data_IF_682281396923
#
_entry.id   IF_682281396923
#
_cell.length_a   1.000
_cell.length_b   1.000
_cell.length_c   1.000
_cell.angle_alpha   90.00
_cell.angle_beta   90.00
_cell.angle_gamma   90.00
#
_symmetry.space_group_name_H-M   'P 1'
#
loop_
_entity.id
_entity.type
_entity.pdbx_description
1 polymer ?
#
# COMPACT_ATOMS: atom_id res chain seq x y z
N UNK A 1 9.28 0.93 -13.48
CA UNK A 1 8.24 1.04 -12.47
C UNK A 1 7.56 2.25 -12.10
N UNK A 2 6.84 2.25 -11.60
CA UNK A 2 5.90 3.84 -11.28
C UNK A 2 6.63 4.47 -10.37
N UNK A 3 6.78 3.48 -8.99
CA UNK A 3 7.70 4.14 -8.05
C UNK A 3 9.33 4.56 -8.12
N UNK A 4 10.02 3.62 -9.65
CA UNK A 4 11.18 4.17 -10.25
C UNK A 4 11.18 5.04 -10.81
N UNK A 5 9.99 6.12 -11.38
CA UNK A 5 9.75 6.96 -11.74
C UNK A 5 10.12 8.25 -11.09
N UNK A 6 9.93 8.40 -9.97
CA UNK A 6 10.51 9.01 -8.74
C UNK A 6 11.62 8.48 -7.80
N UNK A 7 12.15 8.03 -8.03
CA UNK A 7 13.65 7.66 -7.24
C UNK A 7 14.60 8.60 -7.30
N UNK A 8 14.82 9.42 -8.40
CA UNK A 8 15.84 10.43 -8.68
C UNK A 8 15.63 11.63 -8.76
N UNK A 9 14.24 11.93 -8.22
CA UNK A 9 13.59 13.21 -8.13
C UNK A 9 13.85 13.85 -6.23
N UNK A 10 14.21 15.16 -7.03
CA UNK A 10 14.95 15.70 -5.53
C UNK A 10 13.70 16.07 -4.55
N UNK A 11 13.84 15.05 -3.44
CA UNK A 11 12.70 15.50 -2.69
C UNK A 11 12.72 16.69 -1.87
N UNK A 12 11.12 17.88 -2.16
CA UNK A 12 12.00 18.96 -1.65
C UNK A 12 11.49 19.27 0.21
N UNK A 13 12.50 20.46 0.61
CA UNK A 13 12.73 20.19 2.21
C UNK A 13 11.28 20.28 3.04
N UNK A 14 10.35 20.91 2.30
CA UNK A 14 8.97 20.74 3.08
C UNK A 14 8.16 20.38 1.48
N UNK A 15 6.81 19.46 2.36
CA UNK A 15 5.97 18.58 1.29
C UNK A 15 4.78 20.12 0.86
N UNK A 16 4.71 20.46 -0.04
CA UNK A 16 3.72 21.69 -0.11
C UNK A 16 2.54 20.49 -0.96
N UNK A 17 1.16 21.71 -1.07
CA UNK A 17 0.15 21.27 -1.74
C UNK A 17 0.49 20.81 -3.18
N UNK A 18 1.28 20.91 -3.81
CA UNK A 18 1.54 20.56 -5.11
C UNK A 18 2.00 18.69 -5.10
N UNK A 19 2.83 18.97 -4.40
CA UNK A 19 3.49 17.11 -3.71
C UNK A 19 1.84 16.42 -3.39
N UNK A 20 1.50 16.77 -2.75
CA UNK A 20 0.01 15.78 -1.72
C UNK A 20 -0.96 15.66 -3.14
N UNK A 21 -0.98 16.53 -4.32
CA UNK A 21 -1.68 16.22 -5.66
C UNK A 21 -1.35 15.77 -6.24
N UNK A 22 -0.27 15.88 -6.71
CA UNK A 22 0.45 14.72 -8.05
C UNK A 22 0.15 13.59 -7.50
N UNK A 23 -0.21 13.05 -8.92
CA UNK A 23 -0.67 12.13 -9.58
C UNK A 23 0.24 11.35 -10.60
N UNK A 24 0.60 10.48 -10.98
CA UNK A 24 1.06 9.17 -11.89
C UNK A 24 0.30 8.63 -12.43
N UNK A 25 0.03 8.73 -13.49
CA UNK A 25 -0.45 7.97 -13.97
C UNK A 25 -0.23 6.98 -15.59
N UNK A 26 -0.06 5.50 -15.85
CA UNK A 26 0.35 4.52 -17.26
C UNK A 26 -0.07 3.92 -17.66
N UNK A 27 -0.42 3.44 -18.85
CA UNK A 27 -0.62 2.18 -19.50
C UNK A 27 0.47 1.22 -19.42
N UNK A 28 -0.31 0.23 -19.15
CA UNK A 28 0.75 -0.92 -19.45
C UNK A 28 0.08 -1.88 -20.16
N UNK A 29 0.64 -1.99 -21.57
CA UNK A 29 -0.02 -2.42 -22.70
C UNK A 29 0.71 -3.73 -22.82
N UNK A 30 0.15 -5.37 -22.79
CA UNK A 30 0.62 -6.39 -23.40
C UNK A 30 1.77 -6.68 -24.00
N UNK A 31 1.83 -5.50 -25.01
CA UNK A 31 2.71 -5.54 -26.16
C UNK A 31 3.61 -4.62 -25.79
N UNK A 32 3.46 -3.78 -24.40
CA UNK A 32 4.87 -3.06 -24.53
C UNK A 32 4.68 -1.76 -24.32
N UNK A 33 5.09 -0.68 -24.45
CA UNK A 33 5.38 0.77 -24.32
C UNK A 33 7.02 1.21 -24.36
N UNK A 34 7.30 2.46 -25.24
CA UNK A 34 8.63 3.06 -24.55
C UNK A 34 9.00 2.92 -22.81
N UNK A 35 7.79 3.27 -22.31
CA UNK A 35 7.81 3.57 -20.39
C UNK A 35 7.63 2.15 -20.14
N UNK A 36 6.95 1.41 -20.48
CA UNK A 36 6.42 0.05 -19.82
C UNK A 36 6.65 -1.07 -20.37
N UNK A 37 7.67 -2.21 -20.03
CA UNK A 37 7.65 -3.15 -20.16
C UNK A 37 6.15 -3.93 -20.97
N UNK A 38 6.76 -5.47 -21.72
CA UNK A 38 5.57 -5.59 -22.26
C UNK A 38 5.85 -7.10 -21.31
N UNK A 39 4.24 -7.58 -20.90
CA UNK A 39 4.06 -8.48 -20.18
C UNK A 39 2.92 -9.75 -20.58
N UNK A 40 2.73 -10.53 -20.13
CA UNK A 40 1.53 -11.61 -20.15
C UNK A 40 0.32 -11.24 -19.54
N UNK A 41 0.23 -10.21 -18.65
CA UNK A 41 -1.80 -10.06 -18.36
C UNK A 41 -2.14 -9.24 -19.19
N UNK A 42 -3.67 -9.01 -19.30
CA UNK A 42 -4.28 -8.20 -19.71
C UNK A 42 -3.81 -6.60 -19.75
N UNK A 43 -3.90 -5.93 -21.02
CA UNK A 43 -3.72 -4.36 -20.34
C UNK A 43 -4.44 -3.68 -19.61
N UNK A 44 -3.81 -2.84 -18.45
CA UNK A 44 -3.91 -2.05 -17.08
C UNK A 44 -3.69 -0.58 -17.32
N UNK A 45 -4.43 -0.13 -16.32
CA UNK A 45 -4.02 1.32 -16.88
C UNK A 45 -3.53 1.91 -14.77
N UNK A 46 -2.08 1.82 -14.48
CA UNK A 46 -2.32 1.90 -13.31
C UNK A 46 -2.23 2.84 -13.12
N UNK A 47 -2.38 3.57 -11.40
CA UNK A 47 -2.13 4.83 -11.01
C UNK A 47 -1.41 5.31 -9.56
N UNK A 48 -0.44 5.89 -9.34
CA UNK A 48 0.16 6.26 -8.35
C UNK A 48 -0.13 7.21 -7.89
N UNK A 49 -0.58 7.77 -6.68
CA UNK A 49 -1.04 8.43 -6.04
C UNK A 49 0.08 9.31 -5.09
N UNK A 50 -0.07 10.94 -4.93
CA UNK A 50 1.19 11.30 -4.40
C UNK A 50 2.24 10.92 -4.09
N UNK A 51 3.39 10.29 -5.39
CA UNK A 51 4.52 9.49 -4.73
C UNK A 51 5.47 10.20 -4.29
N UNK A 52 6.03 11.44 -4.25
CA UNK A 52 6.91 11.86 -3.62
C UNK A 52 6.67 12.00 -2.03
N UNK A 53 5.28 11.77 -1.66
CA UNK A 53 5.06 12.04 -0.29
C UNK A 53 5.03 10.65 0.29
N UNK A 54 4.19 9.59 -0.16
CA UNK A 54 4.41 8.10 0.31
C UNK A 54 6.10 7.83 -0.05
N UNK A 55 6.58 8.18 -1.10
CA UNK A 55 8.29 8.22 -0.64
C UNK A 55 8.88 8.63 0.67
N UNK A 56 8.82 9.55 0.47
CA UNK A 56 9.17 11.03 1.85
C UNK A 56 8.93 9.68 3.11
N UNK A 57 7.55 9.21 3.03
CA UNK A 57 7.26 8.75 4.42
C UNK A 57 8.13 6.78 4.36
N UNK A 58 8.14 6.55 3.58
CA UNK A 58 8.81 5.44 3.26
C UNK A 58 10.61 5.49 3.98
N UNK A 59 11.12 6.60 3.42
CA UNK A 59 12.33 7.29 3.80
C UNK A 59 12.19 7.16 5.41
N UNK A 60 10.96 8.15 5.81
CA UNK A 60 11.00 8.40 7.16
C UNK A 60 11.09 6.91 8.18
N UNK A 61 10.69 6.04 7.16
CA UNK A 61 10.78 4.91 8.25
C UNK A 61 12.21 3.70 7.41
N UNK A 62 13.00 4.33 6.64
CA UNK A 62 13.88 3.56 6.97
C UNK A 62 13.68 2.17 5.69
N UNK A 63 12.85 2.84 4.52
CA UNK A 63 12.32 1.97 3.36
C UNK A 63 13.22 2.84 2.49
N UNK A 64 14.16 2.13 1.53
CA UNK A 64 14.68 2.46 0.32
C UNK A 64 13.39 2.46 -0.62
N UNK A 65 13.45 3.22 -1.78
CA UNK A 65 12.66 2.89 -2.55
C UNK A 65 13.03 1.40 -3.42
N UNK A 66 14.53 1.20 -3.43
CA UNK A 66 14.72 -0.11 -3.72
C UNK A 66 14.60 -1.22 -2.85
N UNK A 67 14.56 -1.13 -2.16
CA UNK A 67 13.66 -2.65 -1.01
C UNK A 67 12.27 -2.42 -1.35
N UNK A 68 11.76 -1.43 -1.21
CA UNK A 68 10.24 -1.25 -1.79
C UNK A 68 10.11 -1.85 -2.86
N UNK A 69 10.94 -1.78 -3.44
CA UNK A 69 10.45 -2.37 -5.02
C UNK A 69 10.88 -3.89 -5.21
N UNK A 70 11.78 -3.78 -4.33
CA UNK A 70 12.14 -5.48 -4.49
C UNK A 70 11.08 -6.34 -3.74
N UNK A 71 11.11 -5.75 -2.66
CA UNK A 71 10.03 -6.74 -1.45
C UNK A 71 8.51 -6.62 -2.29
N UNK A 72 8.10 -5.60 -3.20
CA UNK A 72 6.75 -5.91 -4.25
C UNK A 72 6.66 -5.97 -5.75
N UNK A 73 7.77 -7.17 -6.30
CA UNK A 73 7.74 -7.24 -7.60
C UNK A 73 8.63 -8.24 -7.51
N UNK A 74 9.16 -9.35 -6.67
CA UNK A 74 9.87 -9.76 -6.86
C UNK A 74 9.14 -11.07 -6.92
N UNK A 75 9.07 -12.56 -8.06
CA UNK A 75 8.47 -13.63 -8.71
C UNK A 75 7.54 -14.09 -8.16
N UNK A 76 7.41 -13.97 -6.88
CA UNK A 76 6.76 -14.77 -5.15
C UNK A 76 6.08 -13.12 -4.84
N UNK A 77 5.47 -12.56 -5.55
CA UNK A 77 5.50 -11.10 -4.85
C UNK A 77 4.13 -11.54 -3.74
N UNK A 78 3.30 -11.96 -3.75
CA UNK A 78 1.78 -12.01 -2.59
C UNK A 78 1.03 -13.70 -2.59
N UNK A 79 1.46 -13.71 -1.08
CA UNK A 79 1.14 -14.71 -0.64
C UNK A 79 -0.41 -14.10 0.25
N UNK A 80 -1.61 -14.74 -0.68
CA UNK A 80 -3.03 -13.92 -0.52
C UNK A 80 -3.02 -15.19 1.06
N UNK A 81 -3.64 -13.57 1.78
CA UNK A 81 -4.34 -14.10 2.99
C UNK A 81 -5.74 -14.26 3.52
N UNK A 82 -6.50 -15.24 3.47
CA UNK A 82 -7.52 -15.90 3.48
C UNK A 82 -8.13 -15.07 5.15
N UNK A 83 -8.25 -13.53 4.72
CA UNK A 83 -9.01 -12.56 5.85
C UNK A 83 -10.76 -13.13 5.91
N UNK A 84 -11.09 -13.65 6.97
CA UNK A 84 -12.66 -13.07 6.88
C UNK A 84 -12.81 -11.66 6.89
N UNK A 85 -12.41 -10.92 6.55
CA UNK A 85 -12.57 -9.04 7.02
C UNK A 85 -13.88 -9.11 6.51
N UNK A 86 -14.98 -8.30 7.39
CA UNK A 86 -16.05 -8.20 7.49
C UNK A 86 -16.30 -7.16 6.21
N UNK A 87 -15.19 -6.54 5.83
CA UNK A 87 -15.35 -5.57 4.50
C UNK A 87 -15.57 -6.50 3.51
N UNK A 88 -15.14 -7.57 2.92
CA UNK A 88 -14.41 -8.38 1.91
C UNK A 88 -13.28 -8.18 1.31
N UNK A 89 -12.58 -6.94 1.96
CA UNK A 89 -11.14 -6.83 1.02
C UNK A 89 -9.93 -7.75 1.17
N UNK A 90 -9.57 -7.98 0.11
CA UNK A 90 -8.30 -8.78 0.18
C UNK A 90 -7.29 -8.44 0.54
N UNK A 91 -6.13 -9.24 1.31
CA UNK A 91 -5.07 -8.55 1.71
C UNK A 91 -3.60 -9.62 1.20
N UNK A 92 -2.77 -9.00 0.80
CA UNK A 92 -1.48 -9.93 0.51
C UNK A 92 -0.24 -9.42 1.33
N UNK A 93 0.44 -10.58 2.23
CA UNK A 93 2.03 -10.12 2.17
C UNK A 93 2.96 -10.23 1.22
N UNK A 94 3.31 -9.44 1.02
CA UNK A 94 5.15 -9.33 0.31
C UNK A 94 6.01 -10.40 0.48
N UNK A 95 6.29 -11.02 -0.50
CA UNK A 95 7.48 -12.27 -0.10
C UNK A 95 8.44 -12.34 0.87
N UNK A 96 8.61 -10.96 1.42
CA UNK A 96 9.79 -11.19 2.67
C UNK A 96 8.83 -10.21 4.16
N UNK A 97 7.35 -10.60 4.13
CA UNK A 97 6.29 -10.22 4.55
C UNK A 97 6.55 -8.91 5.24
N UNK A 98 7.98 -7.89 5.28
CA UNK A 98 7.84 -6.53 5.40
C UNK A 98 5.97 -5.71 5.14
N UNK A 99 5.79 -5.98 4.06
CA UNK A 99 4.41 -4.98 3.84
C UNK A 99 3.19 -5.74 3.57
N UNK A 100 1.99 -5.63 3.72
CA UNK A 100 0.84 -5.83 3.21
C UNK A 100 0.20 -5.15 2.27
N UNK A 101 -0.11 -5.43 1.44
CA UNK A 101 -0.97 -4.58 0.10
C UNK A 101 -2.77 -5.24 0.51
N UNK A 102 -3.41 -4.25 0.87
CA UNK A 102 -4.93 -4.04 1.38
C UNK A 102 -6.10 -3.94 -0.31
N UNK A 103 -6.41 -3.93 -0.67
CA UNK A 103 -7.70 -3.87 -1.46
C UNK A 103 -8.16 -2.74 -0.67
N UNK A 104 -9.18 -1.22 -0.85
CA UNK A 104 -9.66 -0.16 -0.24
C UNK A 104 -10.70 -0.35 -1.35
N UNK A 105 -11.95 0.37 -1.10
CA UNK A 105 -12.81 1.25 -1.78
C UNK A 105 -12.21 2.56 -2.03
N UNK A 106 -13.21 2.90 -3.17
CA UNK A 106 -12.48 4.35 -3.77
C UNK A 106 -13.27 5.08 -2.94
N UNK A 107 -13.86 5.31 -2.07
CA UNK A 107 -14.00 5.87 -0.73
C UNK A 107 -13.04 5.89 0.23
N UNK A 108 -12.52 4.72 0.69
CA UNK A 108 -11.39 4.77 1.52
C UNK A 108 -10.01 5.61 0.72
N UNK A 109 -10.25 4.79 -0.17
CA UNK A 109 -8.79 6.08 -0.91
C UNK A 109 -8.78 6.91 -0.77
N UNK A 110 -10.21 7.88 -1.35
CA UNK A 110 -10.42 9.31 -1.14
C UNK A 110 -10.05 9.98 -0.14
N UNK A 111 -10.69 9.58 0.92
CA UNK A 111 -10.28 9.49 2.62
C UNK A 111 -9.04 9.79 3.13
N UNK A 112 -8.23 8.68 2.63
CA UNK A 112 -6.74 8.36 3.25
C UNK A 112 -5.83 10.07 2.20
N UNK A 113 -6.45 10.07 0.85
CA UNK A 113 -5.61 11.05 0.37
C UNK A 113 -6.52 12.56 0.64
N UNK A 114 -7.59 12.59 1.15
CA UNK A 114 -7.85 13.75 2.09
C UNK A 114 -7.28 14.12 3.11
N UNK A 115 -6.71 12.88 4.05
CA UNK A 115 -6.42 12.80 5.81
C UNK A 115 -4.70 13.00 5.23
N UNK A 116 -3.95 12.58 4.07
CA UNK A 116 -2.69 12.54 3.82
C UNK A 116 -1.76 13.67 4.06
N UNK A 117 -2.41 15.29 4.40
CA UNK A 117 -1.50 16.03 4.59
C UNK A 117 -1.28 15.73 6.24
N UNK A 118 -2.42 15.89 7.18
CA UNK A 118 -2.29 15.89 8.80
C UNK A 118 -1.93 14.46 9.37
N UNK A 119 -1.62 13.57 8.25
CA UNK A 119 -1.25 12.07 8.48
C UNK A 119 -0.03 12.32 8.01
N UNK A 120 0.72 13.09 7.17
CA UNK A 120 2.03 12.96 7.25
C UNK A 120 2.66 13.90 8.24
N UNK A 121 2.09 14.95 8.59
CA UNK A 121 2.65 15.83 9.64
C UNK A 121 3.00 15.19 10.44
N UNK A 122 1.64 14.01 11.21
CA UNK A 122 2.27 13.09 12.53
C UNK A 122 3.04 12.31 12.39
N UNK A 123 3.22 11.73 10.94
CA UNK A 123 4.50 10.76 10.97
C UNK A 123 5.69 11.18 10.90
N UNK A 124 5.89 12.29 10.49
CA UNK A 124 7.32 13.32 10.71
C UNK A 124 7.36 14.06 11.85
N UNK A 125 6.55 13.95 12.96
CA UNK A 125 6.42 14.33 14.16
C UNK A 125 6.80 13.07 14.86
N UNK A 126 6.36 12.32 14.76
CA UNK A 126 5.83 11.00 15.58
C UNK A 126 6.57 9.91 15.23
N UNK A 127 7.99 9.37 14.76
CA UNK A 127 8.69 8.32 14.57
C UNK A 127 8.32 7.21 15.17
N UNK A 128 7.43 7.07 17.13
CA UNK A 128 7.21 5.65 17.56
C UNK A 128 5.61 5.85 17.67
N UNK A 129 4.94 6.46 16.28
CA UNK A 129 3.26 6.13 16.12
C UNK A 129 2.74 4.75 15.92
N UNK A 130 1.89 4.49 16.89
CA UNK A 130 0.95 2.99 16.77
C UNK A 130 -0.14 2.92 15.44
N UNK A 131 -0.12 4.55 14.73
CA UNK A 131 -0.63 4.32 13.32
C UNK A 131 -0.28 3.68 12.46
N UNK A 132 -1.11 2.78 11.41
CA UNK A 132 -0.80 2.21 10.47
C UNK A 132 -0.39 3.08 9.47
N UNK A 133 0.87 2.58 9.06
CA UNK A 133 2.17 3.48 8.18
C UNK A 133 1.73 3.34 6.40
N UNK A 134 1.33 3.63 5.98
CA UNK A 134 1.17 3.62 4.66
C UNK A 134 2.17 4.06 4.07
N UNK A 135 2.31 3.39 2.41
CA UNK A 135 3.75 3.23 1.87
C UNK A 135 3.52 3.48 0.54
N UNK A 136 2.22 3.85 0.25
CA UNK A 136 1.40 3.65 -1.16
C UNK A 136 0.35 3.48 -1.26
N UNK A 137 -0.60 4.56 -2.48
CA UNK A 137 -1.86 4.53 -2.55
C UNK A 137 -1.97 4.27 -4.13
N UNK A 138 -2.73 2.84 -4.40
CA UNK A 138 -2.63 2.96 -5.95
C UNK A 138 -3.83 2.33 -6.75
N UNK A 139 -3.89 2.46 -7.77
CA UNK A 139 -5.37 2.17 -8.56
C UNK A 139 -4.86 1.16 -9.98
N UNK A 140 -5.48 0.42 -9.55
CA UNK A 140 -5.45 -0.26 -11.18
C UNK A 140 -6.92 -0.45 -11.93
N UNK A 141 -6.56 -0.09 -13.19
CA UNK A 141 -7.65 -0.16 -13.99
C UNK A 141 -7.75 -1.31 -15.40
N UNK A 142 -8.72 -2.41 -15.33
CA UNK A 142 -8.49 -2.96 -16.57
C UNK A 142 -9.45 -2.51 -17.84
N UNK A 143 -9.22 -2.69 -18.71
CA UNK A 143 -9.82 -2.83 -19.93
C UNK A 143 -11.36 -2.74 -19.92
N UNK A 144 -12.02 -3.60 -18.79
CA UNK A 144 -13.19 -4.18 -18.90
C UNK A 144 -14.08 -2.82 -17.65
N UNK A 145 -13.30 -1.64 -17.32
CA UNK A 145 -13.83 -0.86 -16.80
C UNK A 145 -13.73 -1.36 -15.18
N UNK A 146 -13.74 -2.15 -15.01
CA UNK A 146 -13.19 -2.42 -12.93
C UNK A 146 -11.96 -1.63 -12.84
N UNK A 147 -11.95 -0.79 -11.57
CA UNK A 147 -10.73 -0.60 -10.85
C UNK A 147 -10.91 -1.29 -9.52
N UNK A 148 -9.36 -1.42 -9.22
CA UNK A 148 -9.01 -2.05 -8.03
C UNK A 148 -8.17 -1.11 -7.21
N UNK A 149 -8.48 -0.35 -6.20
CA UNK A 149 -7.71 0.41 -5.17
C UNK A 149 -7.03 -0.25 -4.43
N UNK A 150 -5.91 0.10 -4.05
CA UNK A 150 -5.26 -0.72 -3.03
C UNK A 150 -4.30 0.46 -2.25
N UNK A 151 -3.86 0.03 -0.94
CA UNK A 151 -3.15 0.69 -0.18
C UNK A 151 -1.55 -0.06 0.13
N UNK A 152 -0.37 0.01 -0.02
CA UNK A 152 0.59 -0.97 0.64
C UNK A 152 0.91 -0.11 2.37
N UNK A 153 0.88 -1.15 2.89
CA UNK A 153 1.34 -0.77 4.26
C UNK A 153 2.37 -1.77 5.35
N UNK A 154 2.81 -1.02 6.10
CA UNK A 154 3.93 -2.08 6.88
C UNK A 154 3.45 -3.17 8.08
N UNK A 155 3.63 -3.75 7.87
CA UNK A 155 3.17 -5.29 8.20
C UNK A 155 3.67 -4.90 9.82
N UNK A 156 2.49 -5.39 10.73
CA UNK A 156 2.87 -4.75 12.20
C UNK A 156 3.04 -6.16 13.15
N UNK A 157 3.23 -7.37 12.83
CA UNK A 157 3.51 -8.89 13.34
C UNK A 157 5.21 -8.82 12.86
N UNK A 158 5.90 -9.50 13.71
CA UNK A 158 7.48 -9.71 13.83
C UNK A 158 7.48 -10.81 12.56
N UNK A 159 8.55 -10.27 11.61
CA UNK A 159 8.77 -11.30 10.83
C UNK A 159 9.46 -12.51 11.10
N UNK A 160 10.42 -12.55 12.12
CA UNK A 160 11.35 -13.40 12.37
C UNK A 160 11.17 -14.33 14.02
N UNK A 161 9.61 -14.44 14.39
CA UNK A 161 9.13 -14.42 15.25
C UNK A 161 7.84 -15.24 15.63
N UNK A 162 7.67 -16.36 15.74
CA UNK A 162 6.27 -16.97 16.00
C UNK A 162 5.33 -15.82 16.53
N UNK A 163 4.63 -16.27 16.02
CA UNK A 163 2.86 -15.55 16.49
C UNK A 163 2.12 -17.09 17.29
N UNK A 164 1.94 -16.71 18.50
CA UNK A 164 1.02 -17.66 19.05
C UNK A 164 -0.28 -17.09 19.12
N UNK A 165 -0.51 -15.97 19.41
CA UNK A 165 -1.88 -15.12 19.77
C UNK A 165 -2.18 -14.07 19.55
N UNK A 166 -3.31 -13.87 18.62
CA UNK A 166 -3.84 -12.52 17.80
C UNK A 166 -4.87 -12.17 18.35
N UNK A 167 -5.47 -10.62 18.37
CA UNK A 167 -6.13 -9.92 19.50
C UNK A 167 -6.50 -8.64 18.26
N UNK A 168 -7.96 -8.41 18.10
CA UNK A 168 -8.45 -7.25 17.19
C UNK A 168 -8.83 -6.80 18.91
N UNK A 169 -8.46 -5.67 19.45
CA UNK A 169 -9.43 -4.85 20.40
C UNK A 169 -9.67 -3.65 19.78
N UNK A 170 -10.86 -3.47 20.44
CA UNK A 170 -11.75 -2.22 19.91
C UNK A 170 -12.49 -1.28 21.32
N UNK A 171 -12.25 -1.61 22.47
CA UNK A 171 -12.52 -1.03 23.64
C UNK A 171 -13.97 -1.33 23.66
N UNK A 172 -15.04 -1.68 22.76
CA UNK A 172 -16.82 -2.18 22.89
C UNK A 172 -16.58 -3.95 23.54
N UNK A 173 -18.34 -3.76 23.46
CA UNK A 173 -18.50 -5.20 24.00
C UNK A 173 -19.41 -5.79 22.63
N UNK A 174 -20.32 -5.33 22.08
CA UNK A 174 -20.84 -5.49 21.11
C UNK A 174 -19.72 -6.42 19.63
N UNK A 175 -20.63 -7.53 19.74
CA UNK A 175 -19.66 -8.58 18.45
C UNK A 175 -18.16 -8.52 18.27
N UNK A 176 -17.89 -8.67 20.02
CA UNK A 176 -16.49 -8.80 19.92
C UNK A 176 -15.81 -10.66 20.72
N UNK A 177 -16.57 -11.56 19.64
CA UNK A 177 -16.32 -12.88 20.01
C UNK A 177 -15.42 -13.44 18.59
N UNK A 178 -14.59 -14.31 18.81
CA UNK A 178 -14.13 -14.90 17.84
C UNK A 178 -15.26 -16.41 17.49
N UNK A 179 -15.63 -16.29 16.08
CA UNK A 179 -16.11 -17.98 15.64
C UNK A 179 -15.62 -19.07 15.84
N UNK A 180 -16.14 -19.89 16.13
CA UNK A 180 -15.00 -21.24 15.93
C UNK A 180 -13.97 -21.27 14.89
N UNK A 181 -14.84 -21.46 13.19
CA UNK A 181 -14.36 -21.42 12.44
C UNK A 181 -13.12 -20.73 12.51
N UNK A 182 -13.05 -19.60 13.14
CA UNK A 182 -11.74 -18.78 13.17
C UNK A 182 -10.92 -19.29 14.01
N UNK A 183 -11.21 -19.94 15.13
CA UNK A 183 -10.00 -20.19 16.37
C UNK A 183 -9.68 -21.55 15.86
N UNK A 184 -10.33 -22.02 14.68
CA UNK A 184 -9.79 -23.27 14.20
C UNK A 184 -8.17 -23.22 13.11
#
# INVERSE_FOLDING_TARGET
TAVGRFTSAVLPEEMGPAEFNQNWEGDFLARGTPETPAHNHSDFRFKDYSPLVFRQLRERFGITSQDYMLSLTSEYVLVEMSTNSKSGSFFFYSADYRFVLKTCTKREAAFLMAALPPYHQHLMAHRFTLLCRFFGLHRVQHRSGKMVYFVVMGNVFPIDKPIHERYDLKGSTRNRFTTDAERA
#
